data_IF_198499719699
#
_entry.id   IF_198499719699
#
_cell.length_a   1.000
_cell.length_b   1.000
_cell.length_c   1.000
_cell.angle_alpha   90.00
_cell.angle_beta   90.00
_cell.angle_gamma   90.00
#
_symmetry.space_group_name_H-M   'P 1'
#
loop_
_entity.id
_entity.type
_entity.pdbx_description
1 polymer ?
#
# COMPACT_ATOMS: atom_id res chain seq x y z
N UNK A 1 -0.88 -6.10 -29.85
CA UNK A 1 -0.28 -6.42 -28.24
C UNK A 1 -0.29 -4.95 -27.31
N UNK A 2 -1.86 -4.89 -26.66
CA UNK A 2 -2.14 -3.70 -25.78
C UNK A 2 -2.68 -4.30 -24.58
N UNK A 3 -1.86 -4.71 -23.61
CA UNK A 3 -1.93 -5.05 -22.48
C UNK A 3 -2.70 -4.52 -21.16
N UNK A 4 -4.01 -4.22 -21.69
CA UNK A 4 -5.31 -3.79 -20.92
C UNK A 4 -5.27 -4.57 -19.42
N UNK A 5 -4.20 -4.89 -18.87
CA UNK A 5 -5.04 -5.69 -17.54
C UNK A 5 -6.15 -5.29 -16.70
N UNK A 6 -6.69 -5.99 -16.72
CA UNK A 6 -8.13 -5.49 -15.90
C UNK A 6 -7.99 -5.00 -14.64
N UNK A 7 -6.98 -3.94 -13.80
CA UNK A 7 -7.23 -3.91 -12.70
C UNK A 7 -8.82 -3.72 -12.33
N UNK A 8 -8.89 -4.72 -11.44
CA UNK A 8 -10.54 -5.58 -11.15
C UNK A 8 -11.42 -4.19 -10.60
N UNK A 9 -12.55 -3.29 -11.04
CA UNK A 9 -13.03 -2.53 -10.71
C UNK A 9 -13.91 -3.12 -9.59
N UNK A 10 -13.88 -2.83 -8.09
CA UNK A 10 -13.82 -2.43 -6.74
C UNK A 10 -12.37 -2.49 -5.93
N UNK A 11 -11.19 -1.87 -6.39
CA UNK A 11 -10.49 -2.34 -5.26
C UNK A 11 -10.17 -0.88 -5.14
N UNK A 12 -9.87 -1.01 -4.16
CA UNK A 12 -9.32 0.74 -3.82
C UNK A 12 -7.99 0.71 -3.63
N UNK A 13 -7.34 1.91 -5.16
CA UNK A 13 -5.62 1.70 -4.68
C UNK A 13 -5.20 2.73 -4.44
N UNK A 14 -6.42 4.14 -3.91
CA UNK A 14 -5.86 4.76 -3.12
C UNK A 14 -5.76 4.66 -1.89
N UNK A 15 -4.76 4.35 -0.58
CA UNK A 15 -4.19 4.98 0.56
C UNK A 15 -3.64 5.68 0.89
N UNK A 16 -3.53 6.80 2.17
CA UNK A 16 -3.54 7.30 2.81
C UNK A 16 -1.94 6.60 4.01
N UNK A 17 -1.30 6.80 3.60
CA UNK A 17 0.03 6.21 4.07
C UNK A 17 0.11 7.10 5.62
N UNK A 18 0.24 7.03 6.69
CA UNK A 18 0.26 7.39 7.99
C UNK A 18 1.99 7.24 8.36
N UNK A 19 2.63 8.42 8.91
CA UNK A 19 4.29 7.80 9.52
C UNK A 19 3.65 7.88 10.73
N UNK A 20 4.35 6.72 11.21
CA UNK A 20 4.67 6.45 12.75
C UNK A 20 5.22 7.39 13.83
N UNK A 21 6.28 7.92 13.31
CA UNK A 21 7.09 8.49 13.71
C UNK A 21 6.71 10.34 13.51
N UNK A 22 6.40 11.11 12.19
CA UNK A 22 6.00 12.64 12.40
C UNK A 22 4.82 12.46 12.38
N UNK A 23 3.64 11.18 12.48
CA UNK A 23 2.23 11.67 11.99
C UNK A 23 2.19 12.43 10.71
N UNK A 24 2.96 12.56 9.81
CA UNK A 24 2.56 12.71 8.06
C UNK A 24 1.73 11.74 7.39
N UNK A 25 0.63 12.38 6.85
CA UNK A 25 0.06 11.32 6.03
C UNK A 25 -0.31 11.92 4.92
N UNK A 26 -0.02 10.68 3.75
CA UNK A 26 0.40 11.11 2.12
C UNK A 26 -0.79 9.91 1.89
N UNK A 27 -1.13 10.67 0.81
CA UNK A 27 -2.35 9.67 -0.14
C UNK A 27 -1.45 8.96 -1.20
N UNK A 28 -1.10 7.78 -1.51
CA UNK A 28 -0.35 7.33 -2.18
C UNK A 28 -1.05 6.49 -3.10
N UNK A 29 -0.89 6.20 -4.27
CA UNK A 29 -1.62 4.88 -5.19
C UNK A 29 -0.65 3.77 -5.46
N UNK A 30 -1.86 2.81 -4.83
CA UNK A 30 -1.20 0.94 -4.64
C UNK A 30 -1.15 1.27 -6.14
N UNK A 31 -0.22 0.67 -6.92
CA UNK A 31 0.29 -0.17 -8.07
C UNK A 31 -0.55 -1.43 -7.50
N UNK A 32 -1.81 -1.89 -8.76
CA UNK A 32 -2.43 -3.01 -8.79
C UNK A 32 -1.66 -4.43 -9.05
N UNK A 33 -0.52 -4.27 -9.75
CA UNK A 33 0.03 -5.19 -9.94
C UNK A 33 1.82 -5.41 -9.08
N UNK A 34 1.49 -4.48 -7.83
CA UNK A 34 3.13 -4.73 -7.27
C UNK A 34 2.77 -4.28 -5.59
N UNK A 35 3.40 -4.77 -4.42
CA UNK A 35 3.44 -4.42 -3.10
C UNK A 35 4.50 -3.84 -3.29
N UNK A 36 4.56 -2.64 -2.43
CA UNK A 36 5.35 -1.41 -1.84
C UNK A 36 6.11 -1.89 -0.32
N UNK A 37 7.08 -2.60 -1.06
CA UNK A 37 7.70 -3.52 0.71
C UNK A 37 8.72 -2.07 1.47
N UNK A 38 8.67 -0.99 1.00
CA UNK A 38 9.73 0.26 1.77
C UNK A 38 8.63 1.45 1.27
N UNK A 39 8.27 2.40 2.18
CA UNK A 39 7.91 3.65 2.25
C UNK A 39 8.74 4.83 2.69
N UNK A 40 9.16 5.48 1.69
CA UNK A 40 9.69 6.79 2.12
C UNK A 40 8.53 8.11 2.66
N UNK A 41 8.99 8.31 4.29
CA UNK A 41 8.18 9.46 3.99
C UNK A 41 8.48 10.62 3.59
N UNK A 42 7.22 11.67 2.81
CA UNK A 42 7.89 12.75 2.40
C UNK A 42 7.99 13.96 3.41
N UNK A 43 7.59 13.80 4.73
CA UNK A 43 7.37 14.53 5.78
C UNK A 43 8.47 14.71 6.42
N UNK A 44 9.78 13.09 7.07
CA UNK A 44 10.60 13.41 7.40
C UNK A 44 11.87 12.16 6.59
N UNK A 45 11.46 11.96 5.37
CA UNK A 45 12.36 11.41 5.08
C UNK A 45 12.44 9.72 5.67
N UNK A 46 11.84 9.42 6.71
CA UNK A 46 11.76 8.05 7.52
C UNK A 46 11.90 6.89 6.63
N UNK A 47 12.45 5.37 6.07
CA UNK A 47 12.61 4.59 5.59
C UNK A 47 11.11 3.39 6.47
N UNK A 48 9.98 3.42 6.16
CA UNK A 48 9.40 2.85 7.01
C UNK A 48 9.16 1.70 6.00
N UNK A 49 9.05 0.32 7.06
CA UNK A 49 8.82 -0.96 6.26
C UNK A 49 7.16 -1.50 7.14
N UNK A 50 7.03 -2.40 6.51
CA UNK A 50 5.94 -3.46 6.84
C UNK A 50 6.33 -4.03 7.88
N UNK A 51 5.09 -4.17 9.54
CA UNK A 51 5.12 -4.94 10.39
C UNK A 51 5.25 -5.77 10.33
N UNK A 52 5.91 -7.24 11.06
CA UNK A 52 6.23 -8.28 10.85
C UNK A 52 4.29 -9.40 11.32
N UNK A 53 4.13 -9.78 9.94
CA UNK A 53 2.62 -10.72 9.83
C UNK A 53 1.91 -9.68 9.11
N UNK A 54 2.80 -8.69 8.02
CA UNK A 54 1.67 -7.64 7.31
C UNK A 54 2.46 -7.70 5.84
N UNK A 55 1.99 -7.53 4.46
CA UNK A 55 3.13 -7.71 3.00
C UNK A 55 3.13 -6.92 2.39
N UNK A 56 2.85 -5.44 3.44
CA UNK A 56 3.45 -4.05 2.55
C UNK A 56 3.21 -3.32 3.68
N UNK A 57 3.41 -1.96 3.55
CA UNK A 57 3.55 -0.74 3.81
C UNK A 57 2.07 -0.38 4.26
N UNK A 58 0.89 -0.32 2.98
CA UNK A 58 0.02 0.10 2.93
C UNK A 58 -0.98 -1.25 4.00
N UNK A 59 -0.69 -2.19 4.41
CA UNK A 59 -1.77 -3.19 5.47
C UNK A 59 -0.98 -2.87 6.60
N UNK A 60 0.00 -2.09 7.22
CA UNK A 60 0.34 -1.77 8.45
C UNK A 60 0.40 -0.83 8.42
N UNK A 61 0.55 0.68 8.05
CA UNK A 61 0.45 2.04 7.86
C UNK A 61 -0.64 2.96 6.99
N UNK A 62 -1.43 2.23 6.56
CA UNK A 62 -2.50 2.17 5.41
C UNK A 62 -3.87 2.51 5.94
N UNK A 63 -4.75 3.35 5.28
CA UNK A 63 -5.91 3.42 5.86
C UNK A 63 -6.80 1.94 4.90
N UNK A 64 -6.15 1.56 3.78
CA UNK A 64 -7.24 0.79 3.19
C UNK A 64 -5.85 -0.44 2.95
N UNK A 65 -6.50 -1.27 2.93
CA UNK A 65 -5.35 -2.61 3.05
C UNK A 65 -4.68 -2.79 1.06
N UNK A 66 -3.67 -3.61 0.77
CA UNK A 66 -3.29 -3.95 -0.26
C UNK A 66 -4.56 -4.46 -1.28
N UNK A 67 -4.06 -4.06 -2.42
CA UNK A 67 -5.38 -4.62 -3.67
C UNK A 67 -4.97 -6.66 -3.12
N UNK A 68 -4.34 -7.35 -3.11
CA UNK A 68 -4.53 -8.38 -2.81
C UNK A 68 -5.41 -8.99 -1.59
N UNK A 69 -5.33 -8.48 -0.47
CA UNK A 69 -6.06 -8.33 0.71
C UNK A 69 -7.36 -8.09 0.49
N UNK A 70 -7.85 -6.78 -0.28
CA UNK A 70 -8.97 -6.20 -1.05
C UNK A 70 -10.23 -7.37 -1.90
N UNK A 71 -8.84 -8.01 -2.65
CA UNK A 71 -9.48 -8.87 -3.63
C UNK A 71 -9.98 -10.16 -2.84
N UNK A 72 -9.34 -10.61 -1.79
CA UNK A 72 -9.51 -12.02 -0.65
C UNK A 72 -8.33 -12.75 -1.24
N UNK A 73 -7.41 -12.15 -1.69
CA UNK A 73 -6.00 -13.26 -1.58
C UNK A 73 -5.74 -13.02 -0.51
N UNK A 74 -5.16 -14.41 0.16
CA UNK A 74 -3.95 -14.08 1.29
C UNK A 74 -2.85 -14.01 0.74
N UNK A 75 -2.49 -12.95 1.02
CA UNK A 75 -0.92 -12.34 0.78
C UNK A 75 -0.02 -14.03 1.87
N UNK A 76 0.72 -14.22 1.32
CA UNK A 76 1.51 -15.86 1.49
C UNK A 76 2.61 -15.27 1.78
#
# INVERSE_FOLDING_TARGET
MRGEDPAEAGIEIQSTLTCPRCGHQSVEEMPSNACRFFYTCAGCGERLKPLPGDCCVFCSYGTVPCPPVQAGRRCS
#
